data_IF_149959420153
#
_entry.id   IF_149959420153
#
_cell.length_a   1.000
_cell.length_b   1.000
_cell.length_c   1.000
_cell.angle_alpha   90.00
_cell.angle_beta   90.00
_cell.angle_gamma   90.00
#
_symmetry.space_group_name_H-M   'P 1'
#
loop_
_entity.id
_entity.type
_entity.pdbx_description
1 polymer ?
#
# COMPACT_ATOMS: atom_id res chain seq x y z
N UNK A 1 -28.57 -0.65 16.87
CA UNK A 1 -26.85 -0.95 16.42
C UNK A 1 -26.82 -1.74 15.77
N UNK A 2 -26.42 -1.78 14.62
CA UNK A 2 -25.91 -3.20 14.04
C UNK A 2 -25.14 -3.78 13.80
N UNK A 3 -24.66 -4.82 14.09
CA UNK A 3 -23.54 -5.45 14.65
C UNK A 3 -22.50 -5.92 13.27
N UNK A 4 -21.43 -5.79 13.45
CA UNK A 4 -20.21 -6.12 12.74
C UNK A 4 -19.65 -7.17 13.48
N UNK A 5 -19.29 -8.19 13.14
CA UNK A 5 -18.26 -9.15 12.90
C UNK A 5 -17.01 -8.90 11.75
N UNK A 6 -15.88 -8.35 12.09
CA UNK A 6 -14.63 -7.98 11.60
C UNK A 6 -13.90 -9.07 11.23
N UNK A 7 -13.93 -9.86 10.33
CA UNK A 7 -12.62 -10.96 10.73
C UNK A 7 -11.69 -10.64 9.09
N UNK A 8 -10.47 -10.49 10.35
CA UNK A 8 -9.17 -10.10 9.86
C UNK A 8 -7.97 -10.66 10.74
N UNK A 9 -6.85 -11.47 9.98
CA UNK A 9 -5.48 -11.26 9.94
C UNK A 9 -4.46 -10.48 9.95
N UNK A 10 -4.66 -9.27 9.76
CA UNK A 10 -3.93 -8.72 8.80
C UNK A 10 -2.69 -8.01 9.55
N UNK A 11 -3.71 -7.76 10.68
CA UNK A 11 -2.11 -7.16 12.00
C UNK A 11 -0.87 -8.39 12.02
N UNK A 12 -1.20 -8.96 11.97
CA UNK A 12 -0.28 -10.74 11.79
C UNK A 12 0.80 -10.00 11.25
N UNK A 13 0.96 -9.45 10.15
CA UNK A 13 2.56 -9.40 9.49
C UNK A 13 2.57 -7.96 8.73
N UNK A 14 3.62 -7.30 9.64
CA UNK A 14 3.94 -6.03 9.91
C UNK A 14 4.77 -5.17 8.20
N UNK A 15 4.00 -4.34 7.80
CA UNK A 15 4.71 -3.78 6.52
C UNK A 15 3.95 -3.97 5.45
N UNK A 16 2.69 -4.38 5.63
CA UNK A 16 1.57 -4.72 4.75
C UNK A 16 0.85 -3.81 5.08
N UNK A 17 -0.05 -3.38 3.38
CA UNK A 17 -0.62 -2.35 2.94
C UNK A 17 -1.98 -2.68 3.61
N UNK A 18 -2.42 -4.45 3.40
CA UNK A 18 -3.62 -4.95 3.77
C UNK A 18 -3.91 -4.03 5.33
N UNK A 19 -2.78 -4.54 6.19
CA UNK A 19 -2.70 -4.11 7.27
C UNK A 19 -3.28 -2.76 7.72
N UNK A 20 -2.35 -1.89 6.92
CA UNK A 20 -2.99 -0.41 6.57
C UNK A 20 -4.38 0.03 6.28
N UNK A 21 -4.34 -0.49 5.40
CA UNK A 21 -6.39 -0.53 4.92
C UNK A 21 -7.31 -0.88 5.92
N UNK A 22 -6.86 -2.16 6.75
CA UNK A 22 -8.02 -2.56 7.77
C UNK A 22 -7.81 -1.55 9.07
N UNK A 23 -6.72 -1.07 9.51
CA UNK A 23 -6.40 0.14 10.56
C UNK A 23 -7.48 1.23 10.46
N UNK A 24 -7.10 1.91 8.83
CA UNK A 24 -7.70 3.17 8.75
C UNK A 24 -9.67 2.65 8.48
N UNK A 25 -9.66 1.72 8.38
CA UNK A 25 -11.35 0.82 8.12
C UNK A 25 -11.95 1.15 9.69
N UNK A 26 -10.85 0.51 10.37
CA UNK A 26 -11.17 0.19 11.86
C UNK A 26 -11.47 1.13 12.88
N UNK A 27 -10.86 2.40 12.36
CA UNK A 27 -10.30 3.40 12.89
C UNK A 27 -11.73 4.54 12.52
N UNK A 28 -12.09 4.37 11.11
CA UNK A 28 -13.45 5.40 10.73
C UNK A 28 -14.59 4.58 11.48
N UNK A 29 -14.51 3.38 11.68
CA UNK A 29 -16.02 2.42 12.25
C UNK A 29 -16.24 2.87 13.58
N UNK A 30 -14.93 2.83 14.48
CA UNK A 30 -15.01 2.96 16.26
C UNK A 30 -15.20 4.68 15.73
N UNK A 31 -15.17 5.52 15.43
CA UNK A 31 -14.66 6.88 15.09
C UNK A 31 -15.51 7.74 15.56
N UNK A 32 -15.82 7.37 13.92
CA UNK A 32 -17.44 8.34 13.36
C UNK A 32 -18.66 7.36 12.87
N UNK A 33 -18.81 5.73 13.24
CA UNK A 33 -19.77 5.27 13.53
C UNK A 33 -19.89 4.40 14.90
N UNK A 34 -19.64 5.01 15.85
CA UNK A 34 -19.45 4.35 17.13
C UNK A 34 -20.82 4.10 17.66
N UNK A 35 -21.46 4.94 17.36
CA UNK A 35 -23.44 5.16 17.70
C UNK A 35 -24.36 4.18 16.91
N UNK A 36 -23.88 4.08 15.78
CA UNK A 36 -24.75 2.98 14.45
C UNK A 36 -23.99 1.47 14.43
N UNK A 37 -22.27 1.13 14.67
CA UNK A 37 -21.78 -0.11 14.80
C UNK A 37 -21.61 -0.28 15.86
N UNK A 38 -21.82 -1.72 16.23
CA UNK A 38 -21.44 -2.56 17.12
C UNK A 38 -20.49 -3.43 16.81
N UNK A 39 -18.72 -2.79 16.59
CA UNK A 39 -17.66 -4.29 16.20
C UNK A 39 -17.32 -4.94 17.06
N UNK A 40 -17.24 -6.21 16.53
CA UNK A 40 -16.74 -7.42 17.14
C UNK A 40 -15.42 -8.01 16.06
N UNK A 41 -14.58 -8.06 16.65
CA UNK A 41 -12.74 -8.34 15.93
C UNK A 41 -12.87 -9.85 16.41
N UNK A 42 -12.89 -10.94 14.78
CA UNK A 42 -12.93 -12.07 15.01
C UNK A 42 -12.91 -12.60 16.17
N UNK A 43 -14.69 -12.64 16.35
CA UNK A 43 -15.71 -13.43 17.43
C UNK A 43 -16.73 -14.06 16.14
N UNK A 44 -17.09 -15.40 16.70
CA UNK A 44 -18.08 -15.91 16.06
C UNK A 44 -19.56 -16.00 16.23
N UNK A 45 -19.52 -14.70 17.20
CA UNK A 45 -20.99 -14.49 17.94
C UNK A 45 -21.87 -14.19 16.42
N UNK A 46 -23.04 -14.17 16.69
CA UNK A 46 -24.15 -13.80 15.62
C UNK A 46 -23.92 -12.28 15.61
N UNK A 47 -24.42 -11.66 13.88
CA UNK A 47 -23.99 -10.73 13.52
C UNK A 47 -24.82 -10.45 12.36
N UNK A 48 -25.76 -8.55 12.37
CA UNK A 48 -25.93 -8.64 11.15
C UNK A 48 -25.16 -8.77 9.64
N UNK A 49 -23.72 -8.24 10.17
CA UNK A 49 -22.71 -7.70 9.08
C UNK A 49 -21.88 -8.92 9.24
N UNK A 50 -20.63 -9.36 8.38
CA UNK A 50 -19.90 -10.20 8.78
C UNK A 50 -18.63 -9.89 7.84
N UNK A 51 -17.58 -9.26 8.05
CA UNK A 51 -16.76 -8.13 6.89
C UNK A 51 -15.50 -9.25 7.16
N UNK A 52 -15.24 -9.85 6.02
CA UNK A 52 -14.10 -10.67 5.56
C UNK A 52 -12.89 -9.34 4.89
N UNK A 53 -11.67 -9.54 5.73
CA UNK A 53 -10.83 -8.93 5.33
C UNK A 53 -9.82 -9.19 4.99
N UNK A 54 -9.55 -10.71 5.46
CA UNK A 54 -8.63 -11.53 5.18
C UNK A 54 -9.61 -12.94 4.73
N UNK A 55 -8.66 -13.74 4.08
CA UNK A 55 -9.14 -15.27 3.42
C UNK A 55 -8.49 -16.22 4.28
N UNK A 56 -8.25 -16.81 5.73
CA UNK A 56 -7.96 -17.46 6.49
C UNK A 56 -9.03 -18.90 6.32
N UNK A 57 -8.54 -19.65 6.41
CA UNK A 57 -8.96 -21.05 6.42
C UNK A 57 -10.86 -21.24 7.21
N UNK A 58 -9.94 -20.86 8.44
CA UNK A 58 -10.91 -20.56 9.75
C UNK A 58 -12.25 -19.81 9.78
N UNK A 59 -11.98 -18.06 8.50
CA UNK A 59 -12.67 -17.45 8.38
C UNK A 59 -14.17 -17.92 7.00
N UNK A 60 -13.25 -19.17 6.15
CA UNK A 60 -13.74 -19.18 4.94
C UNK A 60 -14.66 -20.24 5.71
N UNK A 61 -14.40 -21.27 6.34
CA UNK A 61 -15.16 -22.32 7.51
C UNK A 61 -16.20 -21.48 8.02
N UNK A 62 -16.30 -20.39 8.33
CA UNK A 62 -17.29 -19.84 9.34
C UNK A 62 -18.40 -19.26 8.54
N UNK A 63 -18.06 -18.81 7.00
CA UNK A 63 -19.09 -18.53 6.00
C UNK A 63 -20.00 -19.57 5.84
N UNK A 64 -20.42 -20.85 6.30
CA UNK A 64 -21.06 -21.50 6.23
C UNK A 64 -22.37 -21.42 7.62
N UNK A 65 -22.07 -21.08 8.60
CA UNK A 65 -22.65 -20.19 9.22
C UNK A 65 -23.59 -19.53 9.48
N UNK A 66 -25.23 -20.04 9.45
CA UNK A 66 -26.20 -19.11 9.20
C UNK A 66 -26.52 -17.57 10.79
N UNK A 67 -25.41 -17.58 11.28
CA UNK A 67 -25.42 -16.68 12.45
C UNK A 67 -24.19 -15.73 11.59
N UNK A 68 -23.52 -15.51 10.40
CA UNK A 68 -22.50 -14.81 9.91
C UNK A 68 -23.68 -13.28 9.35
N UNK A 69 -24.83 -13.14 9.16
CA UNK A 69 -25.54 -12.48 8.53
C UNK A 69 -25.23 -12.12 6.84
N UNK A 70 -25.21 -10.68 6.68
CA UNK A 70 -24.77 -10.46 5.37
C UNK A 70 -23.28 -9.92 5.23
N UNK A 71 -22.64 -11.09 4.39
CA UNK A 71 -20.91 -11.42 4.50
C UNK A 71 -20.78 -10.34 3.29
N UNK A 72 -19.57 -9.80 3.82
CA UNK A 72 -18.96 -8.88 2.76
C UNK A 72 -17.49 -9.07 2.99
N UNK A 73 -16.81 -9.27 1.75
CA UNK A 73 -15.47 -9.82 1.61
C UNK A 73 -14.85 -8.70 0.53
N UNK A 74 -13.21 -8.20 1.21
CA UNK A 74 -12.28 -7.52 0.70
C UNK A 74 -11.35 -8.30 0.12
N UNK A 75 -11.59 -7.32 -1.47
CA UNK A 75 -10.63 -8.19 -2.11
C UNK A 75 -9.29 -7.59 -2.39
N UNK A 76 -8.41 -8.12 -1.44
CA UNK A 76 -6.56 -7.23 -1.73
C UNK A 76 -5.83 -8.12 -2.68
N UNK A 77 -6.38 -9.01 -3.08
CA UNK A 77 -5.49 -9.55 -4.29
C UNK A 77 -6.75 -10.23 -5.22
N UNK A 78 -6.17 -10.76 -6.40
CA UNK A 78 -6.96 -11.99 -7.33
C UNK A 78 -5.49 -12.51 -7.65
N UNK A 79 -6.36 -14.14 -7.99
CA UNK A 79 -5.14 -15.28 -8.39
C UNK A 79 -3.92 -14.87 -9.38
N UNK A 80 -4.26 -13.69 -10.41
CA UNK A 80 -3.31 -13.29 -11.09
C UNK A 80 -2.10 -11.99 -10.69
N UNK A 81 -2.53 -11.55 -9.14
CA UNK A 81 -1.42 -10.75 -8.85
C UNK A 81 -0.62 -11.78 -7.37
N UNK A 82 -0.80 -12.50 -7.30
CA UNK A 82 -0.04 -13.30 -6.49
C UNK A 82 0.84 -13.91 -6.89
N UNK A 83 0.92 -14.07 -8.47
CA UNK A 83 2.42 -14.89 -9.38
C UNK A 83 3.60 -13.89 -8.89
N UNK A 84 3.32 -12.68 -8.72
CA UNK A 84 4.44 -11.62 -8.50
C UNK A 84 5.35 -11.59 -7.55
N UNK A 85 4.52 -12.39 -6.16
CA UNK A 85 4.48 -11.62 -4.75
C UNK A 85 5.25 -13.38 -3.94
N UNK A 86 5.04 -14.14 -4.38
CA UNK A 86 4.98 -15.05 -3.87
C UNK A 86 5.55 -16.44 -4.73
N UNK A 87 6.88 -17.42 -4.29
CA UNK A 87 7.52 -18.55 -5.20
C UNK A 87 7.04 -19.91 -4.77
N UNK A 88 5.54 -20.00 -4.92
CA UNK A 88 4.88 -21.12 -4.75
C UNK A 88 5.22 -22.38 -5.58
N UNK A 89 5.04 -23.32 -5.39
CA UNK A 89 4.77 -24.74 -6.30
C UNK A 89 3.62 -25.03 -7.11
N UNK A 90 3.74 -25.27 -8.29
CA UNK A 90 2.53 -24.77 -9.32
C UNK A 90 1.27 -25.40 -8.39
N UNK A 91 0.93 -26.52 -8.04
CA UNK A 91 -0.11 -27.44 -7.13
C UNK A 91 -0.17 -26.34 -6.46
N UNK A 92 0.55 -25.82 -5.24
CA UNK A 92 0.17 -25.03 -4.00
C UNK A 92 -0.70 -23.58 -4.75
N UNK A 93 -0.21 -23.27 -5.92
CA UNK A 93 -0.70 -22.21 -6.43
C UNK A 93 -1.72 -22.52 -6.90
N UNK A 94 -2.02 -22.94 -7.96
CA UNK A 94 -3.70 -23.69 -8.29
C UNK A 94 -4.18 -24.05 -6.79
N UNK A 95 -4.22 -24.69 -5.57
CA UNK A 95 -4.64 -24.91 -5.08
C UNK A 95 -5.22 -23.25 -3.95
N UNK A 96 -4.43 -22.92 -4.02
CA UNK A 96 -4.65 -21.11 -2.99
C UNK A 96 -5.74 -20.21 -4.31
N UNK A 97 -5.21 -20.82 -5.57
CA UNK A 97 -6.13 -19.53 -6.58
C UNK A 97 -7.42 -20.09 -6.21
N UNK A 98 -7.67 -21.94 -6.36
CA UNK A 98 -9.49 -21.95 -6.42
C UNK A 98 -9.86 -21.48 -4.73
N UNK A 99 -8.91 -21.70 -4.30
CA UNK A 99 -9.32 -21.70 -2.68
C UNK A 99 -9.92 -20.09 -2.52
N UNK A 100 -9.32 -19.27 -3.21
CA UNK A 100 -9.51 -17.82 -3.07
C UNK A 100 -10.96 -17.75 -3.66
N UNK A 101 -10.85 -17.49 -5.12
CA UNK A 101 -12.17 -17.91 -5.78
C UNK A 101 -13.74 -18.96 -5.17
N UNK A 102 -12.89 -19.57 -4.24
CA UNK A 102 -14.03 -20.09 -3.75
C UNK A 102 -14.68 -19.42 -2.45
N UNK A 103 -13.78 -18.60 -1.41
CA UNK A 103 -13.57 -17.88 -0.62
C UNK A 103 -14.97 -16.78 -1.06
N UNK A 104 -14.20 -15.80 -2.18
CA UNK A 104 -14.99 -14.75 -2.79
C UNK A 104 -16.80 -15.26 -3.43
N UNK A 105 -16.84 -16.63 -3.80
CA UNK A 105 -18.11 -16.95 -4.35
C UNK A 105 -18.87 -16.90 -2.99
N UNK A 106 -18.37 -17.34 -1.63
CA UNK A 106 -19.48 -17.41 -0.78
C UNK A 106 -19.86 -16.19 0.33
N UNK A 107 -18.99 -15.03 -0.72
CA UNK A 107 -20.08 -13.57 -0.26
C UNK A 107 -20.94 -12.99 -0.77
N UNK A 108 -21.75 -12.32 -0.16
CA UNK A 108 -23.22 -11.98 -0.56
C UNK A 108 -22.50 -10.65 -1.19
N UNK A 109 -21.61 -10.03 -0.89
CA UNK A 109 -20.86 -8.82 -1.76
C UNK A 109 -19.46 -8.67 -1.68
N UNK A 110 -18.75 -8.13 -2.63
CA UNK A 110 -17.19 -7.91 -2.51
C UNK A 110 -17.50 -6.35 -2.80
N UNK A 111 -16.00 -5.93 -1.68
CA UNK A 111 -15.24 -4.63 -1.97
C UNK A 111 -14.29 -5.03 -2.79
N UNK A 112 -14.05 -4.00 -3.86
CA UNK A 112 -12.81 -3.77 -4.46
C UNK A 112 -11.90 -2.24 -4.19
N UNK A 113 -10.79 -2.02 -4.35
CA UNK A 113 -10.12 -0.97 -4.00
C UNK A 113 -9.91 -0.29 -5.02
N UNK A 114 -9.71 -1.17 -6.55
CA UNK A 114 -9.22 -0.63 -7.98
C UNK A 114 -10.30 -1.05 -8.82
N UNK A 115 -11.45 -0.17 -9.51
CA UNK A 115 -12.22 -0.64 -10.39
C UNK A 115 -11.65 -1.66 -11.67
N UNK A 116 -10.71 -1.55 -12.05
CA UNK A 116 -10.23 -2.32 -12.79
C UNK A 116 -9.73 -4.27 -12.30
N UNK A 117 -10.22 -4.15 -11.16
CA UNK A 117 -10.10 -5.73 -10.55
C UNK A 117 -11.95 -6.26 -10.84
N UNK A 118 -13.06 -5.51 -11.33
CA UNK A 118 -14.07 -5.73 -11.40
C UNK A 118 -14.00 -6.97 -12.79
N UNK A 119 -13.92 -6.27 -14.15
CA UNK A 119 -13.58 -7.59 -14.97
C UNK A 119 -12.80 -8.29 -14.89
N UNK A 120 -11.70 -8.33 -14.02
CA UNK A 120 -10.99 -9.26 -13.73
C UNK A 120 -11.41 -10.82 -12.54
N UNK A 121 -12.57 -10.05 -12.01
CA UNK A 121 -13.16 -11.05 -11.31
C UNK A 121 -14.49 -11.55 -12.23
N UNK A 122 -14.88 -10.75 -12.79
CA UNK A 122 -15.95 -11.43 -13.78
C UNK A 122 -15.46 -12.48 -14.36
N UNK A 123 -13.99 -12.51 -15.20
CA UNK A 123 -13.57 -13.45 -15.81
C UNK A 123 -12.93 -14.48 -15.46
N UNK A 124 -13.53 -14.41 -13.79
CA UNK A 124 -13.41 -15.93 -12.94
C UNK A 124 -14.58 -16.12 -12.04
N UNK A 125 -16.02 -15.48 -13.02
CA UNK A 125 -17.37 -16.46 -12.92
C UNK A 125 -18.04 -15.89 -11.37
N UNK A 126 -17.33 -14.52 -11.45
CA UNK A 126 -17.85 -13.90 -10.13
C UNK A 126 -18.93 -12.91 -10.81
N UNK A 127 -20.15 -13.18 -10.07
CA UNK A 127 -21.23 -11.76 -11.00
C UNK A 127 -20.59 -10.08 -10.70
N UNK A 128 -20.54 -9.19 -11.63
CA UNK A 128 -20.11 -8.13 -11.35
C UNK A 128 -21.12 -7.40 -10.30
N UNK A 129 -22.06 -7.19 -10.46
CA UNK A 129 -23.64 -6.74 -9.41
C UNK A 129 -22.86 -7.22 -8.15
N UNK A 130 -22.39 -7.83 -7.22
CA UNK A 130 -22.06 -8.31 -6.23
C UNK A 130 -20.74 -7.17 -5.90
N UNK A 131 -20.14 -6.66 -6.47
CA UNK A 131 -18.91 -6.14 -6.85
C UNK A 131 -18.68 -4.43 -6.71
N UNK A 132 -18.54 -3.94 -5.76
CA UNK A 132 -18.48 -2.67 -5.13
C UNK A 132 -17.15 -1.81 -5.49
N UNK A 133 -16.76 -1.39 -5.80
CA UNK A 133 -15.81 -0.38 -6.02
C UNK A 133 -15.42 0.67 -4.70
N UNK A 134 -14.70 0.62 -4.12
CA UNK A 134 -14.48 1.19 -2.84
C UNK A 134 -13.11 2.00 -2.69
N UNK A 135 -12.60 2.98 -2.79
CA UNK A 135 -11.39 3.09 -2.87
C UNK A 135 -10.68 2.72 -1.66
N UNK A 136 -9.41 3.13 -1.57
CA UNK A 136 -8.38 2.74 -0.07
C UNK A 136 -8.49 4.68 -0.11
N UNK A 137 -8.18 4.90 1.60
CA UNK A 137 -8.21 6.02 1.93
C UNK A 137 -7.49 5.89 3.24
N UNK A 138 -7.13 7.39 3.68
CA UNK A 138 -6.20 7.57 4.61
C UNK A 138 -6.50 8.56 5.44
N UNK A 139 -6.46 8.28 6.87
CA UNK A 139 -7.05 9.28 7.88
C UNK A 139 -5.87 10.72 8.31
N UNK A 140 -6.86 12.25 7.36
CA UNK A 140 -5.71 13.34 8.09
C UNK A 140 -6.01 13.77 9.55
N UNK A 141 -6.63 12.89 10.02
CA UNK A 141 -6.09 12.75 11.60
C UNK A 141 -4.84 12.65 12.15
N UNK A 142 -3.90 11.56 10.96
CA UNK A 142 -3.28 11.17 11.20
C UNK A 142 -1.95 11.32 10.43
N UNK A 143 -2.17 11.22 9.06
CA UNK A 143 -1.23 12.27 8.10
C UNK A 143 -2.15 13.37 7.59
N UNK A 144 -0.81 14.17 7.68
CA UNK A 144 -0.93 15.82 7.34
C UNK A 144 0.23 16.26 7.60
N UNK A 145 0.43 17.32 6.74
CA UNK A 145 1.23 18.10 6.93
C UNK A 145 1.91 18.66 7.83
N UNK A 146 3.06 18.70 7.96
CA UNK A 146 3.47 19.42 9.15
C UNK A 146 4.26 21.21 9.14
N UNK A 147 4.36 21.75 10.13
CA UNK A 147 4.85 22.83 10.14
C UNK A 147 5.85 23.04 9.05
N UNK A 148 6.75 24.07 9.03
CA UNK A 148 8.33 24.22 8.23
C UNK A 148 9.01 23.77 9.47
N UNK A 149 8.58 24.73 10.19
CA UNK A 149 10.02 24.52 11.06
C UNK A 149 10.11 22.78 11.93
N UNK A 150 8.78 22.20 12.26
CA UNK A 150 8.62 21.01 12.44
C UNK A 150 9.47 20.07 11.33
N UNK A 151 9.37 20.23 10.51
CA UNK A 151 9.81 19.64 8.86
C UNK A 151 11.15 19.95 8.99
N UNK A 152 11.97 20.92 9.40
CA UNK A 152 13.33 21.47 9.76
C UNK A 152 14.08 20.40 10.84
N UNK A 153 13.34 20.88 12.01
CA UNK A 153 13.66 19.97 13.08
C UNK A 153 13.64 18.16 12.93
N UNK A 154 12.90 17.96 12.12
CA UNK A 154 12.86 16.15 11.79
C UNK A 154 14.05 16.15 10.62
N UNK A 155 13.97 16.83 9.60
CA UNK A 155 15.42 16.55 8.75
C UNK A 155 16.82 16.56 9.64
N UNK A 156 16.57 17.59 10.28
CA UNK A 156 17.85 17.31 11.29
C UNK A 156 18.22 16.52 12.10
N UNK A 157 17.19 16.26 12.58
CA UNK A 157 17.33 15.09 13.52
C UNK A 157 17.48 13.65 12.60
N UNK A 158 17.52 13.79 11.38
CA UNK A 158 17.35 12.33 10.64
C UNK A 158 18.96 12.55 9.62
N UNK A 159 19.52 13.71 10.10
CA UNK A 159 21.19 13.89 9.69
C UNK A 159 20.91 14.68 8.37
N UNK A 160 19.77 15.12 7.72
CA UNK A 160 19.67 15.71 6.38
C UNK A 160 19.76 17.35 6.63
N UNK A 161 20.48 18.02 5.82
CA UNK A 161 20.46 19.14 5.79
C UNK A 161 19.81 19.90 4.77
N UNK A 162 19.40 21.10 5.54
CA UNK A 162 18.23 22.05 5.05
C UNK A 162 17.93 22.09 3.53
N UNK A 163 19.06 21.97 2.54
CA UNK A 163 18.92 22.30 0.99
C UNK A 163 19.35 20.60 0.51
N UNK A 164 19.08 19.61 0.95
CA UNK A 164 19.22 18.29 0.49
C UNK A 164 18.00 18.09 -0.05
N UNK A 165 18.08 17.49 -1.51
CA UNK A 165 16.71 17.04 -2.01
C UNK A 165 16.68 15.17 -1.96
N UNK A 166 16.15 15.19 -0.92
CA UNK A 166 14.90 14.26 -0.19
C UNK A 166 14.20 12.92 -0.62
N UNK A 167 14.38 12.10 -1.48
CA UNK A 167 13.54 11.49 -2.18
C UNK A 167 13.27 9.66 -1.34
N UNK A 168 12.07 10.09 -0.87
CA UNK A 168 11.73 8.81 0.18
C UNK A 168 10.74 7.40 -1.07
N UNK A 169 10.68 6.70 -0.56
CA UNK A 169 10.28 5.18 -0.85
C UNK A 169 9.52 4.42 0.29
N UNK A 170 8.99 4.29 -0.02
CA UNK A 170 8.19 3.04 0.96
C UNK A 170 7.23 1.28 0.34
N UNK A 171 7.50 0.68 1.25
CA UNK A 171 7.04 -0.51 1.00
C UNK A 171 8.20 -2.01 1.40
N UNK A 172 7.56 -3.10 0.87
CA UNK A 172 8.18 -4.46 0.98
C UNK A 172 9.38 -4.26 0.11
N UNK A 173 10.59 -5.03 0.82
CA UNK A 173 11.33 -5.00 -0.55
C UNK A 173 11.68 -6.71 -1.04
N UNK A 174 10.61 -6.01 -2.82
CA UNK A 174 10.59 -7.02 -3.67
C UNK A 174 10.50 -6.35 -4.82
N UNK A 175 11.15 -7.50 -5.73
CA UNK A 175 11.19 -6.94 -7.06
C UNK A 175 9.80 -6.31 -8.25
N UNK A 176 8.44 -6.74 -7.42
CA UNK A 176 7.36 -5.57 -7.97
C UNK A 176 7.43 -4.81 -7.34
N UNK A 177 8.34 -4.35 -6.87
CA UNK A 177 8.05 -2.78 -5.35
C UNK A 177 9.41 -1.89 -6.48
N UNK A 178 10.00 -2.84 -7.30
CA UNK A 178 10.93 -1.63 -7.89
C UNK A 178 12.28 -1.32 -7.05
N UNK A 179 12.47 -2.06 -6.07
CA UNK A 179 13.47 -1.50 -4.94
C UNK A 179 14.96 -1.48 -5.91
N UNK A 180 14.94 -2.24 -7.28
CA UNK A 180 16.38 -2.35 -7.44
C UNK A 180 16.50 -1.25 -8.44
N UNK A 181 15.23 -0.38 -8.74
CA UNK A 181 15.37 0.81 -9.78
C UNK A 181 15.69 2.10 -8.57
N UNK A 182 15.28 1.72 -7.33
CA UNK A 182 15.29 2.75 -6.52
C UNK A 182 16.78 2.43 -6.40
N UNK A 183 17.09 1.78 -5.72
CA UNK A 183 18.72 1.79 -5.63
C UNK A 183 19.95 2.43 -6.98
N UNK A 184 19.05 2.35 -8.19
CA UNK A 184 19.72 2.77 -9.05
C UNK A 184 19.91 4.23 -9.46
N UNK A 185 18.73 4.46 -9.05
CA UNK A 185 18.15 6.17 -9.05
C UNK A 185 19.10 6.86 -7.88
N UNK A 186 19.30 5.68 -6.73
CA UNK A 186 20.27 6.37 -5.75
C UNK A 186 21.65 6.76 -6.37
N UNK A 187 22.18 5.26 -7.23
CA UNK A 187 23.46 5.24 -7.49
C UNK A 187 23.80 6.60 -8.63
N UNK A 188 22.58 7.14 -9.18
CA UNK A 188 22.66 7.56 -10.43
C UNK A 188 22.93 9.46 -9.86
N UNK A 189 22.36 9.59 -9.38
CA UNK A 189 22.27 10.70 -7.95
C UNK A 189 23.06 11.03 -6.96
N UNK A 190 24.13 10.63 -6.55
CA UNK A 190 24.81 10.56 -5.23
C UNK A 190 24.81 11.98 -4.59
N UNK A 191 24.40 13.17 -4.88
CA UNK A 191 24.41 14.16 -4.15
C UNK A 191 22.92 14.74 -3.79
N UNK A 192 21.74 13.60 -4.36
CA UNK A 192 20.67 13.32 -3.24
C UNK A 192 20.47 12.69 -2.31
N UNK A 193 19.57 12.54 -1.45
CA UNK A 193 18.91 12.27 -0.28
C UNK A 193 18.16 11.04 -0.79
N UNK A 194 18.27 9.72 -0.46
CA UNK A 194 17.79 8.72 -0.29
C UNK A 194 17.13 8.01 0.56
N UNK A 195 15.83 7.42 0.80
CA UNK A 195 15.21 7.00 2.09
C UNK A 195 14.33 5.34 1.55
N UNK A 196 14.35 4.43 1.82
CA UNK A 196 13.28 3.70 1.76
C UNK A 196 12.82 2.96 3.00
N UNK A 197 11.57 2.96 3.67
CA UNK A 197 11.11 2.31 4.71
C UNK A 197 10.29 1.19 3.79
N UNK A 198 10.80 -0.63 4.97
CA UNK A 198 10.27 -1.39 4.77
C UNK A 198 10.99 -2.02 4.58
N UNK A 199 10.82 -3.51 4.43
CA UNK A 199 12.07 -4.61 4.98
C UNK A 199 11.04 -5.80 4.32
N UNK A 200 11.78 -7.22 4.63
CA UNK A 200 11.50 -8.32 3.80
C UNK A 200 9.77 -8.80 4.73
N UNK A 201 8.91 -8.75 4.51
CA UNK A 201 7.93 -9.03 5.19
C UNK A 201 7.33 -10.20 5.26
N UNK A 202 7.88 -11.34 4.34
CA UNK A 202 7.87 -12.31 4.31
C UNK A 202 9.06 -13.08 4.54
N UNK A 203 10.23 -12.36 5.25
CA UNK A 203 11.31 -13.15 5.02
C UNK A 203 12.01 -13.85 3.73
N UNK A 204 12.51 -15.53 3.79
CA UNK A 204 12.76 -16.23 2.75
C UNK A 204 11.85 -16.56 1.33
N UNK A 205 10.89 -16.54 1.93
CA UNK A 205 9.67 -16.76 1.04
C UNK A 205 9.69 -15.54 -0.02
N UNK A 206 9.98 -14.51 0.03
CA UNK A 206 9.82 -13.59 -0.65
C UNK A 206 10.96 -14.02 -2.20
N UNK A 207 9.75 -13.52 -3.43
CA UNK A 207 10.92 -13.51 -4.47
C UNK A 207 12.05 -12.85 -4.22
N UNK A 208 12.94 -13.17 -5.12
CA UNK A 208 14.71 -12.79 -5.06
C UNK A 208 15.03 -12.34 -3.42
N UNK A 209 14.67 -12.47 -2.64
CA UNK A 209 14.94 -12.55 -1.44
C UNK A 209 16.55 -12.54 -1.22
N UNK A 210 17.64 -13.27 -1.79
CA UNK A 210 18.91 -13.53 -1.11
C UNK A 210 19.88 -12.19 -2.45
N UNK A 211 18.94 -12.25 -3.37
CA UNK A 211 19.51 -11.32 -4.54
C UNK A 211 19.22 -10.04 -3.72
N UNK A 212 17.86 -9.50 -3.51
CA UNK A 212 17.62 -8.62 -2.93
C UNK A 212 18.57 -7.84 -1.73
N UNK A 213 18.32 -9.00 -1.00
CA UNK A 213 19.62 -8.65 0.58
C UNK A 213 21.00 -8.06 0.27
N UNK A 214 21.82 -8.90 -0.90
CA UNK A 214 22.89 -8.59 -0.76
C UNK A 214 22.72 -7.02 -1.58
N UNK A 215 21.92 -6.78 -2.54
CA UNK A 215 21.80 -5.34 -2.75
C UNK A 215 21.40 -4.09 -1.91
N UNK A 216 20.29 -4.59 -0.67
CA UNK A 216 20.19 -3.53 0.22
C UNK A 216 21.80 -3.22 1.28
N UNK A 217 22.29 -4.76 2.01
CA UNK A 217 23.52 -4.53 1.94
C UNK A 217 24.43 -3.89 1.53
N UNK A 218 24.52 -3.60 0.44
CA UNK A 218 25.53 -2.93 -1.17
C UNK A 218 24.92 -1.83 -1.60
N UNK A 219 23.92 -0.95 -0.50
CA UNK A 219 23.29 0.52 -1.05
C UNK A 219 24.43 1.34 -0.95
N UNK A 220 24.32 2.31 -2.10
CA UNK A 220 25.07 3.72 -1.79
C UNK A 220 24.77 4.61 -0.96
N UNK A 221 26.08 5.52 -0.08
CA UNK A 221 26.29 5.99 0.76
C UNK A 221 24.76 6.74 1.26
N UNK A 222 24.38 7.54 0.25
CA UNK A 222 23.05 8.16 -0.22
C UNK A 222 22.13 7.63 0.27
N UNK A 223 21.60 6.51 0.19
CA UNK A 223 20.86 5.41 0.54
C UNK A 223 20.57 4.55 1.27
N UNK A 224 19.72 4.99 2.18
CA UNK A 224 19.16 4.79 3.69
C UNK A 224 18.21 3.53 4.04
N UNK A 225 17.92 2.13 3.92
CA UNK A 225 16.85 1.62 4.14
C UNK A 225 16.94 1.31 5.53
N UNK A 226 15.90 2.15 6.35
CA UNK A 226 15.27 2.02 7.29
C UNK A 226 14.49 0.49 7.74
N UNK A 227 14.25 -0.65 7.06
CA UNK A 227 13.47 -1.09 7.49
C UNK A 227 12.05 -1.23 8.14
N UNK A 228 11.59 -2.19 8.56
CA UNK A 228 10.11 -1.97 8.53
C UNK A 228 10.00 -1.14 10.09
N UNK A 229 9.01 -0.06 9.74
CA UNK A 229 8.65 0.58 11.12
C UNK A 229 7.60 1.06 11.58
N UNK A 230 7.09 1.45 12.75
CA UNK A 230 5.87 1.66 12.92
C UNK A 230 4.90 3.00 12.29
N UNK A 231 4.05 3.04 12.04
CA UNK A 231 2.97 3.54 10.86
C UNK A 231 3.16 4.92 11.00
N UNK A 232 3.32 5.24 12.65
CA UNK A 232 3.32 6.89 13.25
C UNK A 232 4.48 7.52 12.87
N UNK A 233 5.74 6.64 12.33
CA UNK A 233 6.75 7.30 12.38
C UNK A 233 6.81 7.46 10.63
N UNK A 234 6.40 6.48 9.96
CA UNK A 234 5.86 7.30 8.30
C UNK A 234 5.62 8.04 8.33
N UNK A 235 5.04 9.09 8.73
CA UNK A 235 4.42 10.29 8.86
C UNK A 235 5.75 11.22 8.49
N UNK A 236 6.68 11.19 9.69
CA UNK A 236 7.53 12.31 9.81
C UNK A 236 8.77 12.00 8.55
N UNK A 237 8.93 10.76 7.97
CA UNK A 237 9.72 10.64 6.80
C UNK A 237 8.84 11.58 5.46
N UNK A 238 7.45 11.37 5.00
CA UNK A 238 6.26 11.75 4.00
C UNK A 238 6.71 13.06 4.32
N UNK A 239 6.37 13.91 5.55
CA UNK A 239 6.83 15.42 5.84
C UNK A 239 8.41 15.61 5.58
N UNK A 240 9.44 14.89 5.84
CA UNK A 240 10.80 15.38 5.52
C UNK A 240 11.17 15.30 4.00
N UNK A 241 10.20 14.16 3.22
CA UNK A 241 10.34 14.45 1.85
C UNK A 241 10.70 15.28 0.67
N UNK A 242 10.89 15.66 0.03
CA UNK A 242 10.47 16.67 -1.13
C UNK A 242 9.91 15.87 -2.52
N UNK A 243 10.36 14.53 -2.37
CA UNK A 243 9.64 13.56 -3.33
C UNK A 243 9.30 12.61 -2.95
N UNK A 244 8.30 11.44 -2.95
CA UNK A 244 7.41 10.42 -2.39
C UNK A 244 7.83 9.53 -4.06
N UNK A 245 8.56 8.37 -4.30
CA UNK A 245 8.82 7.82 -5.23
C UNK A 245 8.39 6.44 -5.26
N UNK A 246 7.60 5.51 -6.05
CA UNK A 246 7.10 4.47 -5.85
C UNK A 246 7.42 4.21 -7.13
N UNK A 247 8.27 3.45 -7.41
CA UNK A 247 8.93 2.24 -8.80
C UNK A 247 8.43 1.44 -8.92
N UNK A 248 6.99 1.02 -8.38
CA UNK A 248 6.66 -0.50 -8.60
C UNK A 248 5.97 -0.61 -9.58
N UNK A 249 6.55 -2.08 -10.18
CA UNK A 249 6.00 -2.86 -11.42
C UNK A 249 4.33 -3.45 -11.22
N UNK A 250 3.86 -3.71 -10.28
CA UNK A 250 2.35 -3.99 -9.99
C UNK A 250 1.89 -3.17 -8.81
N UNK A 251 0.97 -2.97 -8.58
CA UNK A 251 0.18 -2.40 -7.39
C UNK A 251 -1.54 -2.56 -7.92
N UNK A 252 -1.38 -2.74 -6.60
CA UNK A 252 -3.74 -2.46 -6.59
C UNK A 252 -4.08 -1.17 -6.42
N UNK A 253 -3.81 -0.75 -5.17
CA UNK A 253 -3.86 0.77 -5.03
C UNK A 253 -2.84 0.93 -3.35
N UNK A 254 -1.75 1.43 -3.62
CA UNK A 254 -0.59 1.78 -2.74
C UNK A 254 -1.73 3.12 -1.98
N UNK A 255 -1.35 2.13 -0.48
CA UNK A 255 -1.76 2.96 0.68
C UNK A 255 -0.51 4.16 0.92
N UNK A 256 0.58 3.56 0.38
CA UNK A 256 2.44 4.61 0.49
C UNK A 256 1.81 6.05 -0.50
N UNK A 257 0.96 5.70 -1.27
CA UNK A 257 0.73 6.94 -2.33
C UNK A 257 0.12 8.04 -1.67
N UNK A 258 -1.62 7.88 -0.88
CA UNK A 258 -2.79 8.15 -0.01
C UNK A 258 -1.90 9.28 0.71
N UNK A 259 -1.13 8.25 1.63
CA UNK A 259 -0.19 8.34 3.22
C UNK A 259 0.96 9.78 2.28
N UNK A 260 1.58 9.91 1.36
CA UNK A 260 2.22 10.39 0.46
C UNK A 260 1.25 11.83 -0.15
N UNK A 261 0.18 11.74 -0.76
CA UNK A 261 -0.96 12.98 -0.72
C UNK A 261 -1.24 13.43 0.72
N UNK A 262 -2.03 12.81 1.44
CA UNK A 262 -2.20 13.49 2.93
C UNK A 262 -0.75 14.54 3.72
N UNK A 263 0.14 14.56 3.39
CA UNK A 263 1.23 15.17 3.35
C UNK A 263 1.77 15.94 2.53
N UNK A 264 0.59 16.54 1.97
CA UNK A 264 0.98 17.22 0.71
C UNK A 264 2.52 17.17 -0.18
N UNK A 265 2.78 15.57 -0.12
CA UNK A 265 4.56 15.16 -0.67
C UNK A 265 4.06 14.92 -2.03
N UNK A 266 5.05 15.65 -3.41
CA UNK A 266 4.83 15.49 -4.51
C UNK A 266 5.22 13.67 -4.76
N UNK A 267 4.37 12.99 -5.73
CA UNK A 267 4.56 11.50 -5.52
C UNK A 267 4.38 11.67 -7.23
N UNK A 268 5.79 10.85 -7.19
CA UNK A 268 6.42 9.95 -8.95
C UNK A 268 6.26 8.67 -8.47
N UNK A 269 5.50 8.40 -9.43
CA UNK A 269 4.84 6.31 -10.01
C UNK A 269 5.54 6.21 -11.01
N UNK A 270 5.70 4.80 -11.12
CA UNK A 270 5.55 4.36 -12.80
C UNK A 270 4.46 4.53 -13.33
N UNK A 271 4.80 4.79 -14.76
CA UNK A 271 3.68 4.15 -15.66
C UNK A 271 2.78 3.51 -15.73
N UNK A 272 1.46 2.97 -14.99
CA UNK A 272 1.18 1.84 -14.93
C UNK A 272 -0.72 2.24 -15.10
N UNK A 273 -1.01 1.42 -16.22
CA UNK A 273 -2.43 1.35 -16.23
C UNK A 273 -3.34 1.42 -15.71
N UNK A 274 -3.01 0.80 -14.40
CA UNK A 274 -3.79 0.56 -13.19
C UNK A 274 -4.05 2.06 -12.47
N UNK A 275 -3.07 2.99 -12.81
CA UNK A 275 -3.07 3.75 -11.84
C UNK A 275 -3.86 5.51 -12.64
N UNK A 276 -4.25 4.64 -14.15
CA UNK A 276 -4.90 6.23 -15.22
C UNK A 276 -6.26 6.58 -14.09
N UNK A 277 -7.30 5.53 -13.59
CA UNK A 277 -8.44 5.81 -13.41
C UNK A 277 -8.16 6.45 -12.05
N UNK A 278 -7.34 6.25 -11.18
CA UNK A 278 -7.02 6.58 -9.45
C UNK A 278 -6.86 7.60 -9.63
N UNK A 279 -5.43 7.61 -9.97
CA UNK A 279 -4.00 8.28 -9.25
C UNK A 279 -3.40 9.26 -10.52
N UNK A 280 -3.54 8.97 -11.21
CA UNK A 280 -2.44 9.44 -12.71
C UNK A 280 -2.87 10.89 -12.67
N UNK A 281 -3.50 11.90 -12.87
CA UNK A 281 -3.99 13.07 -12.55
C UNK A 281 -3.12 13.89 -11.64
N UNK A 282 -3.14 13.31 -10.68
CA UNK A 282 -2.00 13.93 -9.01
C UNK A 282 -0.99 13.54 -9.14
N UNK A 283 -0.35 12.88 -10.23
CA UNK A 283 1.07 12.03 -10.09
C UNK A 283 2.30 13.00 -10.94
N UNK A 284 3.11 12.41 -10.81
CA UNK A 284 4.18 12.45 -11.45
C UNK A 284 4.17 10.69 -12.22
N UNK A 285 4.17 10.89 -13.60
CA UNK A 285 4.33 9.24 -14.11
C UNK A 285 5.66 9.34 -14.97
N UNK A 286 6.26 8.31 -14.77
CA UNK A 286 7.74 8.01 -15.72
C UNK A 286 7.65 6.31 -16.07
N UNK A 287 7.99 6.03 -17.24
CA UNK A 287 8.05 4.63 -17.79
C UNK A 287 8.85 4.02 -17.52
N UNK A 288 10.68 4.56 -17.02
CA UNK A 288 11.54 3.29 -16.74
C UNK A 288 12.31 4.27 -15.90
N UNK A 289 13.76 3.99 -15.45
CA UNK A 289 14.58 4.52 -14.40
C UNK A 289 15.43 5.94 -15.32
N UNK A 290 15.22 5.85 -16.67
CA UNK A 290 16.12 6.85 -16.99
C UNK A 290 15.05 8.65 -17.17
N UNK A 291 13.70 7.86 -17.28
CA UNK A 291 12.36 9.14 -17.14
C UNK A 291 12.69 9.70 -15.97
N UNK A 292 12.42 8.58 -15.14
CA UNK A 292 12.51 8.97 -13.45
C UNK A 292 13.73 9.86 -13.01
N UNK A 293 14.79 9.59 -13.46
CA UNK A 293 15.95 10.07 -13.05
C UNK A 293 15.87 11.78 -13.88
N UNK A 294 15.45 11.90 -15.03
CA UNK A 294 15.19 13.04 -15.62
C UNK A 294 14.15 13.61 -15.03
N UNK A 295 13.30 13.45 -14.69
CA UNK A 295 12.05 14.02 -13.71
C UNK A 295 12.46 14.36 -12.01
N UNK A 296 13.36 13.67 -11.54
CA UNK A 296 13.91 14.06 -10.08
C UNK A 296 14.99 14.92 -10.67
N UNK A 297 15.84 15.22 -11.37
CA UNK A 297 16.48 16.13 -11.37
C UNK A 297 15.70 17.69 -11.79
N UNK A 298 15.10 17.12 -12.98
CA UNK A 298 14.03 18.52 -13.53
C UNK A 298 13.13 19.55 -11.96
N UNK A 299 12.63 18.09 -10.91
CA UNK A 299 11.63 18.73 -9.71
C UNK A 299 13.15 19.16 -8.72
N UNK A 300 14.21 19.14 -8.63
CA UNK A 300 15.01 19.20 -7.92
C UNK A 300 15.33 20.40 -8.28
N UNK A 301 15.85 20.81 -9.53
CA UNK A 301 16.04 22.19 -10.03
C UNK A 301 15.04 23.64 -10.08
N UNK A 302 13.90 22.98 -9.76
CA UNK A 302 13.32 24.05 -10.04
C UNK A 302 11.53 23.67 -9.29
N UNK A 303 11.71 24.47 -7.88
CA UNK A 303 11.10 24.57 -6.62
C UNK A 303 9.86 24.90 -7.33
N UNK A 304 8.97 25.92 -8.34
CA UNK A 304 7.73 25.85 -8.79
C UNK A 304 6.92 25.05 -8.87
N UNK A 305 8.00 24.02 -10.30
CA UNK A 305 7.76 22.48 -10.52
C UNK A 305 7.11 21.64 -9.62
N UNK A 306 7.79 21.39 -8.69
CA UNK A 306 7.91 21.06 -7.21
C UNK A 306 6.69 21.22 -6.47
N UNK A 307 6.54 22.56 -5.45
CA UNK A 307 5.22 23.02 -5.54
C UNK A 307 3.76 23.19 -6.37
N UNK A 308 4.32 22.80 -7.70
CA UNK A 308 2.78 22.72 -8.52
C UNK A 308 2.66 21.05 -7.78
N UNK A 309 3.57 20.15 -7.85
CA UNK A 309 3.02 18.84 -7.42
C UNK A 309 3.05 18.52 -6.22
N UNK A 310 3.66 19.72 -5.12
CA UNK A 310 2.72 19.47 -3.88
C UNK A 310 1.55 19.75 -3.91
N UNK A 311 0.77 21.12 -4.76
CA UNK A 311 -0.49 21.69 -4.56
C UNK A 311 -1.46 20.36 -5.41
N UNK A 312 -1.19 19.21 -5.98
CA UNK A 312 -1.85 18.22 -7.07
C UNK A 312 -2.04 17.13 -5.35
N UNK A 313 -0.96 16.95 -5.01
CA UNK A 313 -1.29 16.12 -4.04
C UNK A 313 -2.32 16.23 -2.59
N UNK A 314 -2.62 17.73 -2.47
CA UNK A 314 -3.24 17.98 -1.52
C UNK A 314 -4.71 17.62 -2.32
#
# INVERSE_FOLDING_TARGET
MIVINMFSSANKVAGQGVGAVYTELMGLLKHDFANEFQINVNRYTRSDISHYHTIDPKFYLSTFSKKRGRKIGFVHFVPSTLDASLKLPRVARWTLDRYTLAFYKRMDELVVVNPNFIPKLEAYGINPDKVTYIPNFVSQRTFHPVSREKRQALRHANGFKPDDFVVFGAGQVQDRKGVGDFIKLAQQNPDYRFVWAGGFSFGRITEGYERLKKAVANAPANLNFTGIMPRETMIDYYNMADLFLLPSFEELFPMSVLEAFATDTPVMVRDLELYQQIITPYTITAVDVADMQARIRALADDRELLATYAAKSH
#
